data_IF_241458168807
#
_entry.id   IF_241458168807
#
_cell.length_a   1.000
_cell.length_b   1.000
_cell.length_c   1.000
_cell.angle_alpha   90.00
_cell.angle_beta   90.00
_cell.angle_gamma   90.00
#
_symmetry.space_group_name_H-M   'P 1'
#
loop_
_entity.id
_entity.type
_entity.pdbx_description
1 polymer ?
2 polymer ?
3 non-polymer ?
4 non-polymer ?
5 non-polymer ?
6 non-polymer ?
7 water ?
#
loop_
_entity_poly.entity_id
_entity_poly.type
_entity_poly.pdbx_seq_one_letter_code
_entity_poly.pdbx_strand_id
2 'polyribonucleotide' '(M7G)(A2M)G' ?
#
# COMPACT_ATOMS: atom_id res chain seq x y z
N UNK A 1 -6.31 25.12 2.58
CA UNK A 1 -6.81 24.10 3.48
C UNK A 1 -6.32 22.73 3.01
N UNK A 2 -6.34 21.76 3.92
CA UNK A 2 -5.81 20.43 3.67
C UNK A 2 -6.90 19.37 3.46
N UNK A 3 -8.15 19.67 3.81
CA UNK A 3 -9.23 18.70 3.76
C UNK A 3 -10.55 19.47 3.80
N UNK A 4 -11.62 18.79 3.43
CA UNK A 4 -12.95 19.40 3.49
C UNK A 4 -13.89 18.36 4.09
N UNK A 5 -13.93 18.30 5.43
CA UNK A 5 -14.75 17.32 6.11
C UNK A 5 -16.22 17.72 6.18
N UNK A 6 -16.60 18.84 5.58
CA UNK A 6 -18.01 19.22 5.54
C UNK A 6 -18.78 18.51 4.44
N UNK A 7 -18.10 17.99 3.43
CA UNK A 7 -18.77 17.39 2.28
C UNK A 7 -19.42 16.09 2.71
N UNK A 8 -20.73 15.96 2.45
CA UNK A 8 -21.45 14.76 2.83
C UNK A 8 -21.24 13.68 1.78
N UNK A 9 -21.47 12.43 2.18
CA UNK A 9 -21.26 11.33 1.26
C UNK A 9 -22.40 11.24 0.25
N UNK A 10 -22.08 10.81 -0.96
CA UNK A 10 -23.09 10.28 -1.87
C UNK A 10 -22.87 8.80 -2.17
N UNK A 11 -21.97 8.15 -1.42
CA UNK A 11 -21.81 6.72 -1.53
C UNK A 11 -22.97 6.00 -0.86
N UNK A 12 -23.49 4.99 -1.55
CA UNK A 12 -24.65 4.23 -1.11
C UNK A 12 -24.26 2.76 -1.04
N UNK A 13 -24.53 2.12 0.09
CA UNK A 13 -24.19 0.72 0.30
C UNK A 13 -25.38 -0.01 0.91
N UNK A 14 -25.36 -1.34 0.80
CA UNK A 14 -26.22 -2.14 1.65
C UNK A 14 -25.78 -1.98 3.10
N UNK A 15 -26.74 -1.83 4.00
CA UNK A 15 -26.40 -1.74 5.42
C UNK A 15 -25.63 -2.99 5.84
N UNK A 16 -24.68 -2.80 6.77
CA UNK A 16 -23.71 -3.81 7.17
C UNK A 16 -23.95 -4.28 8.61
N UNK A 17 -23.81 -5.58 8.83
CA UNK A 17 -23.59 -6.07 10.18
C UNK A 17 -22.31 -5.45 10.75
N UNK A 18 -22.28 -5.13 12.05
CA UNK A 18 -21.02 -4.64 12.63
C UNK A 18 -19.92 -5.69 12.50
N UNK A 19 -18.69 -5.22 12.31
CA UNK A 19 -17.54 -6.05 12.01
C UNK A 19 -17.01 -6.72 13.28
N UNK A 20 -16.28 -7.83 13.09
CA UNK A 20 -15.86 -8.67 14.19
C UNK A 20 -14.42 -8.42 14.63
N UNK A 21 -13.80 -7.32 14.19
CA UNK A 21 -12.43 -7.00 14.59
C UNK A 21 -12.31 -6.89 16.10
N UNK A 22 -11.22 -7.41 16.67
CA UNK A 22 -10.98 -7.16 18.09
C UNK A 22 -10.69 -5.68 18.27
N UNK A 23 -11.35 -5.00 19.21
CA UNK A 23 -11.16 -3.53 19.35
C UNK A 23 -9.75 -3.20 19.77
N UNK A 24 -9.14 -2.16 19.19
CA UNK A 24 -7.71 -1.92 19.42
C UNK A 24 -7.43 -1.39 20.81
N UNK A 25 -6.17 -1.59 21.25
CA UNK A 25 -5.71 -1.20 22.58
C UNK A 25 -4.20 -0.99 22.47
N UNK A 26 -3.65 0.09 23.04
CA UNK A 26 -2.20 0.32 22.87
C UNK A 26 -1.31 -0.84 23.28
N UNK A 27 -1.69 -1.62 24.30
CA UNK A 27 -0.84 -2.74 24.68
C UNK A 27 -0.68 -3.74 23.55
N UNK A 28 -1.76 -3.98 22.81
CA UNK A 28 -1.69 -4.90 21.68
C UNK A 28 -0.98 -4.24 20.51
N UNK A 29 -1.25 -2.97 20.25
CA UNK A 29 -0.61 -2.30 19.13
C UNK A 29 0.90 -2.26 19.32
N UNK A 30 1.35 -2.06 20.57
CA UNK A 30 2.78 -2.05 20.84
C UNK A 30 3.40 -3.42 20.55
N UNK A 31 2.70 -4.50 20.94
CA UNK A 31 3.20 -5.83 20.65
C UNK A 31 3.30 -6.08 19.15
N UNK A 32 2.25 -5.68 18.41
CA UNK A 32 2.29 -5.82 16.95
C UNK A 32 3.45 -5.04 16.35
N UNK A 33 3.74 -3.85 16.89
CA UNK A 33 4.87 -3.06 16.42
C UNK A 33 6.19 -3.78 16.67
N UNK A 34 6.34 -4.35 17.87
CA UNK A 34 7.59 -5.02 18.21
C UNK A 34 7.80 -6.26 17.34
N UNK A 35 6.74 -7.04 17.14
CA UNK A 35 6.86 -8.24 16.30
C UNK A 35 7.08 -7.87 14.83
N UNK A 36 6.45 -6.80 14.35
CA UNK A 36 6.68 -6.41 12.96
C UNK A 36 8.13 -5.98 12.75
N UNK A 37 8.71 -5.29 13.74
CA UNK A 37 10.13 -4.97 13.68
C UNK A 37 10.97 -6.25 13.59
N UNK A 38 10.65 -7.25 14.42
CA UNK A 38 11.40 -8.50 14.37
C UNK A 38 11.22 -9.19 13.01
N UNK A 39 10.02 -9.10 12.44
CA UNK A 39 9.78 -9.71 11.13
C UNK A 39 10.63 -9.04 10.06
N UNK A 40 10.70 -7.71 10.07
CA UNK A 40 11.58 -7.01 9.13
C UNK A 40 13.03 -7.44 9.34
N UNK A 41 13.43 -7.66 10.59
CA UNK A 41 14.80 -8.12 10.87
C UNK A 41 15.03 -9.53 10.34
N UNK A 42 14.04 -10.42 10.48
CA UNK A 42 14.17 -11.75 9.88
C UNK A 42 14.32 -11.67 8.37
N UNK A 43 13.55 -10.77 7.74
CA UNK A 43 13.62 -10.59 6.29
C UNK A 43 15.01 -10.13 5.86
N UNK A 44 15.57 -9.16 6.59
CA UNK A 44 16.93 -8.71 6.35
C UNK A 44 17.92 -9.87 6.46
N UNK A 45 17.78 -10.70 7.50
CA UNK A 45 18.72 -11.77 7.72
C UNK A 45 18.62 -12.83 6.64
N UNK A 46 17.40 -13.18 6.24
CA UNK A 46 17.21 -14.15 5.16
C UNK A 46 17.81 -13.65 3.85
N UNK A 47 17.57 -12.38 3.50
CA UNK A 47 18.16 -11.88 2.26
C UNK A 47 19.68 -11.88 2.33
N UNK A 48 20.26 -11.49 3.46
CA UNK A 48 21.71 -11.48 3.59
C UNK A 48 22.27 -12.91 3.55
N UNK A 49 21.69 -13.82 4.33
CA UNK A 49 22.28 -15.16 4.46
C UNK A 49 22.11 -15.99 3.21
N UNK A 50 20.94 -15.89 2.56
CA UNK A 50 20.66 -16.75 1.42
C UNK A 50 21.18 -16.16 0.10
N UNK A 51 21.14 -14.83 -0.05
CA UNK A 51 21.53 -14.24 -1.32
C UNK A 51 22.56 -13.11 -1.21
N UNK A 52 23.04 -12.78 -0.02
CA UNK A 52 24.07 -11.76 0.11
C UNK A 52 23.65 -10.38 -0.33
N UNK A 53 22.35 -10.06 -0.21
CA UNK A 53 21.85 -8.74 -0.58
C UNK A 53 21.05 -8.16 0.58
N UNK A 54 20.90 -6.84 0.55
CA UNK A 54 19.93 -6.19 1.41
C UNK A 54 18.52 -6.48 0.90
N UNK A 55 17.52 -6.41 1.76
CA UNK A 55 16.15 -6.53 1.25
C UNK A 55 15.88 -5.42 0.26
N UNK A 56 15.32 -5.74 -0.91
CA UNK A 56 14.98 -4.69 -1.88
C UNK A 56 14.20 -3.58 -1.20
N UNK A 57 14.57 -2.33 -1.53
CA UNK A 57 13.98 -1.19 -0.87
C UNK A 57 12.48 -1.16 -1.06
N UNK A 58 11.75 -1.02 0.05
CA UNK A 58 10.29 -0.94 0.13
C UNK A 58 9.58 -2.25 -0.24
N UNK A 59 10.32 -3.35 -0.42
CA UNK A 59 9.65 -4.59 -0.82
C UNK A 59 8.81 -5.17 0.31
N UNK A 60 9.23 -5.01 1.57
CA UNK A 60 8.44 -5.56 2.67
C UNK A 60 7.07 -4.86 2.73
N UNK A 61 7.07 -3.53 2.58
CA UNK A 61 5.82 -2.78 2.58
C UNK A 61 4.90 -3.22 1.46
N UNK A 62 5.45 -3.38 0.25
CA UNK A 62 4.62 -3.86 -0.85
C UNK A 62 4.17 -5.29 -0.62
N UNK A 63 5.00 -6.11 0.04
CA UNK A 63 4.58 -7.47 0.41
C UNK A 63 3.35 -7.43 1.31
N UNK A 64 3.35 -6.54 2.32
CA UNK A 64 2.18 -6.43 3.19
C UNK A 64 0.92 -6.14 2.37
N UNK A 65 1.03 -5.26 1.38
CA UNK A 65 -0.13 -4.88 0.56
C UNK A 65 -0.57 -6.02 -0.35
N UNK A 66 0.38 -6.64 -1.06
CA UNK A 66 0.04 -7.79 -1.91
C UNK A 66 -0.57 -8.91 -1.09
N UNK A 67 0.02 -9.23 0.07
CA UNK A 67 -0.53 -10.30 0.90
C UNK A 67 -1.97 -10.02 1.29
N UNK A 68 -2.28 -8.78 1.62
CA UNK A 68 -3.64 -8.47 2.05
C UNK A 68 -4.65 -8.54 0.91
N UNK A 69 -4.21 -8.64 -0.33
CA UNK A 69 -5.17 -8.91 -1.40
C UNK A 69 -5.82 -10.27 -1.21
N UNK A 70 -5.06 -11.26 -0.72
CA UNK A 70 -5.57 -12.62 -0.60
C UNK A 70 -5.70 -13.11 0.83
N UNK A 71 -5.21 -12.37 1.84
CA UNK A 71 -5.16 -12.86 3.20
C UNK A 71 -6.57 -13.08 3.77
N UNK A 72 -6.79 -14.25 4.36
CA UNK A 72 -8.03 -14.57 5.06
C UNK A 72 -7.84 -14.61 6.57
N UNK A 73 -6.67 -14.20 7.06
CA UNK A 73 -6.31 -14.38 8.45
C UNK A 73 -6.84 -13.30 9.38
N UNK A 74 -6.42 -13.39 10.63
CA UNK A 74 -7.05 -12.66 11.74
C UNK A 74 -6.37 -11.34 12.08
N UNK A 75 -5.22 -11.02 11.49
CA UNK A 75 -4.57 -9.77 11.89
C UNK A 75 -4.89 -8.66 10.89
N UNK A 76 -5.12 -7.42 11.35
CA UNK A 76 -5.38 -6.33 10.40
C UNK A 76 -4.16 -5.89 9.61
N UNK A 77 -2.96 -6.23 10.05
CA UNK A 77 -1.75 -5.77 9.37
C UNK A 77 -0.95 -6.93 8.77
N UNK A 78 -0.64 -7.93 9.58
CA UNK A 78 0.28 -8.99 9.15
C UNK A 78 -0.48 -10.14 8.51
N UNK A 79 0.08 -10.76 7.47
CA UNK A 79 -0.61 -11.89 6.82
C UNK A 79 -0.44 -13.21 7.56
N UNK A 80 -1.42 -14.09 7.38
CA UNK A 80 -1.33 -15.38 8.06
C UNK A 80 -2.11 -16.51 7.39
N UNK A 81 -2.94 -16.22 6.37
CA UNK A 81 -3.69 -17.31 5.72
C UNK A 81 -3.85 -16.92 4.24
N UNK A 82 -2.80 -17.19 3.46
CA UNK A 82 -2.68 -16.70 2.09
C UNK A 82 -2.44 -17.86 1.14
N UNK A 83 -3.22 -17.88 0.05
CA UNK A 83 -2.97 -18.73 -1.11
C UNK A 83 -2.72 -17.80 -2.30
N UNK A 84 -1.53 -17.82 -2.92
CA UNK A 84 -0.41 -18.73 -2.71
C UNK A 84 0.46 -18.31 -1.53
N UNK A 85 1.19 -19.27 -0.96
CA UNK A 85 2.14 -18.97 0.11
C UNK A 85 3.23 -18.02 -0.37
N UNK A 86 3.76 -18.25 -1.57
CA UNK A 86 4.86 -17.44 -2.10
C UNK A 86 4.28 -16.16 -2.71
N UNK A 87 4.72 -15.02 -2.20
CA UNK A 87 4.27 -13.74 -2.75
C UNK A 87 4.95 -13.48 -4.09
N UNK A 88 4.19 -13.29 -5.17
CA UNK A 88 4.81 -12.89 -6.44
C UNK A 88 5.48 -11.53 -6.37
N UNK A 89 5.00 -10.66 -5.47
CA UNK A 89 5.60 -9.33 -5.31
C UNK A 89 7.00 -9.44 -4.72
N UNK A 90 7.11 -10.11 -3.56
CA UNK A 90 8.42 -10.24 -2.94
C UNK A 90 9.37 -11.06 -3.82
N UNK A 91 8.85 -12.11 -4.46
CA UNK A 91 9.68 -12.91 -5.35
C UNK A 91 10.26 -12.05 -6.47
N UNK A 92 9.39 -11.29 -7.13
CA UNK A 92 9.79 -10.41 -8.23
C UNK A 92 10.89 -9.44 -7.81
N UNK A 93 10.72 -8.81 -6.66
CA UNK A 93 11.65 -7.78 -6.23
C UNK A 93 12.99 -8.38 -5.81
N UNK A 94 12.98 -9.48 -5.06
CA UNK A 94 14.26 -10.09 -4.69
C UNK A 94 15.00 -10.55 -5.95
N UNK A 95 14.29 -11.18 -6.88
CA UNK A 95 14.99 -11.70 -8.06
C UNK A 95 15.62 -10.57 -8.87
N UNK A 96 14.99 -9.40 -8.90
CA UNK A 96 15.53 -8.27 -9.66
C UNK A 96 16.83 -7.76 -9.06
N UNK A 97 17.12 -8.08 -7.80
CA UNK A 97 18.35 -7.65 -7.13
C UNK A 97 19.39 -8.76 -7.01
N UNK A 98 19.29 -9.82 -7.81
CA UNK A 98 20.27 -10.91 -7.80
C UNK A 98 21.04 -10.87 -9.10
N UNK A 99 22.38 -11.01 -9.08
CA UNK A 99 23.22 -11.22 -7.89
C UNK A 99 23.52 -9.96 -7.09
N UNK A 100 23.22 -8.79 -7.66
CA UNK A 100 23.36 -7.52 -6.93
C UNK A 100 22.22 -6.59 -7.29
N UNK A 101 21.98 -5.62 -6.41
CA UNK A 101 21.05 -4.53 -6.71
C UNK A 101 21.73 -3.56 -7.67
N UNK A 102 21.03 -3.18 -8.73
CA UNK A 102 21.53 -2.16 -9.63
C UNK A 102 21.17 -0.80 -9.03
N UNK A 103 22.17 -0.11 -8.50
CA UNK A 103 21.95 1.16 -7.84
C UNK A 103 21.60 2.24 -8.86
N UNK A 104 21.29 3.43 -8.37
CA UNK A 104 21.16 4.59 -9.25
C UNK A 104 22.55 5.11 -9.60
N UNK A 105 22.75 5.45 -10.87
CA UNK A 105 24.04 5.89 -11.37
C UNK A 105 23.93 7.34 -11.80
N UNK A 106 24.89 8.16 -11.37
CA UNK A 106 25.06 9.51 -11.86
C UNK A 106 26.38 9.71 -12.60
N UNK A 107 27.46 9.07 -12.12
CA UNK A 107 28.78 9.25 -12.69
C UNK A 107 29.14 8.06 -13.57
N UNK A 108 29.95 8.32 -14.59
CA UNK A 108 30.42 7.23 -15.43
C UNK A 108 31.29 6.25 -14.66
N UNK A 109 32.02 6.73 -13.66
CA UNK A 109 32.84 5.83 -12.85
C UNK A 109 31.97 4.89 -12.04
N UNK A 110 30.85 5.40 -11.51
CA UNK A 110 29.91 4.52 -10.80
C UNK A 110 29.27 3.51 -11.75
N UNK A 111 29.02 3.91 -13.01
CA UNK A 111 28.51 2.96 -13.99
C UNK A 111 29.53 1.89 -14.30
N UNK A 112 30.81 2.27 -14.42
CA UNK A 112 31.86 1.29 -14.65
C UNK A 112 32.01 0.35 -13.47
N UNK A 113 31.98 0.88 -12.25
CA UNK A 113 32.11 0.02 -11.08
C UNK A 113 30.94 -0.94 -10.93
N UNK A 114 29.74 -0.52 -11.30
CA UNK A 114 28.57 -1.40 -11.18
C UNK A 114 28.64 -2.54 -12.20
N UNK A 115 29.07 -2.22 -13.43
CA UNK A 115 29.30 -3.26 -14.43
C UNK A 115 30.28 -4.31 -13.91
N UNK A 116 31.40 -3.86 -13.35
CA UNK A 116 32.37 -4.80 -12.77
C UNK A 116 31.75 -5.58 -11.62
N UNK A 117 31.04 -4.90 -10.73
CA UNK A 117 30.47 -5.55 -9.55
C UNK A 117 29.46 -6.62 -9.95
N UNK A 118 28.66 -6.35 -10.98
CA UNK A 118 27.71 -7.36 -11.44
C UNK A 118 28.44 -8.58 -11.97
N UNK A 119 29.41 -8.36 -12.86
CA UNK A 119 30.15 -9.48 -13.45
C UNK A 119 30.83 -10.32 -12.37
N UNK A 120 31.45 -9.67 -11.40
CA UNK A 120 32.13 -10.39 -10.32
C UNK A 120 31.15 -11.18 -9.46
N UNK A 121 30.00 -10.59 -9.16
CA UNK A 121 29.00 -11.28 -8.35
C UNK A 121 28.39 -12.46 -9.11
N UNK A 122 28.17 -12.29 -10.41
CA UNK A 122 27.65 -13.40 -11.22
C UNK A 122 28.64 -14.55 -11.22
N UNK A 123 29.93 -14.25 -11.35
CA UNK A 123 30.94 -15.31 -11.32
C UNK A 123 30.98 -15.99 -9.95
N UNK A 124 30.95 -15.20 -8.87
CA UNK A 124 30.94 -15.80 -7.55
C UNK A 124 29.75 -16.74 -7.37
N UNK A 125 28.61 -16.35 -7.92
CA UNK A 125 27.42 -17.19 -7.84
C UNK A 125 27.63 -18.51 -8.56
N UNK A 126 28.15 -18.45 -9.79
CA UNK A 126 28.38 -19.64 -10.61
C UNK A 126 29.42 -20.56 -9.99
N UNK A 127 30.43 -19.99 -9.32
CA UNK A 127 31.47 -20.82 -8.75
C UNK A 127 31.05 -21.52 -7.46
N UNK A 128 30.05 -20.99 -6.76
CA UNK A 128 29.79 -21.44 -5.40
C UNK A 128 28.43 -22.09 -5.20
N UNK A 129 27.58 -22.16 -6.23
CA UNK A 129 26.24 -22.69 -6.07
C UNK A 129 25.93 -23.72 -7.14
N UNK A 130 24.89 -24.52 -6.90
CA UNK A 130 24.49 -25.55 -7.85
C UNK A 130 23.95 -24.90 -9.11
N UNK A 131 24.56 -25.22 -10.25
CA UNK A 131 24.19 -24.62 -11.53
C UNK A 131 24.39 -25.66 -12.61
N UNK A 132 23.51 -25.65 -13.62
CA UNK A 132 23.68 -26.61 -14.70
C UNK A 132 24.93 -26.27 -15.51
N UNK A 133 25.53 -27.26 -16.16
CA UNK A 133 26.71 -26.96 -17.00
C UNK A 133 26.42 -25.93 -18.08
N UNK A 134 25.23 -25.98 -18.68
CA UNK A 134 24.91 -25.02 -19.74
C UNK A 134 24.86 -23.61 -19.20
N UNK A 135 24.15 -23.39 -18.08
CA UNK A 135 24.07 -22.07 -17.50
C UNK A 135 25.43 -21.59 -16.98
N UNK A 136 26.25 -22.53 -16.48
CA UNK A 136 27.57 -22.14 -15.98
C UNK A 136 28.45 -21.60 -17.11
N UNK A 137 28.46 -22.27 -18.25
CA UNK A 137 29.37 -21.83 -19.30
C UNK A 137 28.90 -20.52 -19.92
N UNK A 138 27.59 -20.31 -20.01
CA UNK A 138 27.08 -19.06 -20.57
C UNK A 138 27.45 -17.88 -19.67
N UNK A 139 27.19 -18.00 -18.36
CA UNK A 139 27.55 -16.91 -17.46
C UNK A 139 29.06 -16.71 -17.44
N UNK A 140 29.82 -17.80 -17.43
CA UNK A 140 31.28 -17.69 -17.42
C UNK A 140 31.79 -16.96 -18.66
N UNK A 141 31.28 -17.34 -19.84
CA UNK A 141 31.65 -16.68 -21.09
C UNK A 141 31.41 -15.18 -21.01
N UNK A 142 30.19 -14.79 -20.64
CA UNK A 142 29.81 -13.38 -20.65
C UNK A 142 30.60 -12.59 -19.62
N UNK A 143 30.86 -13.18 -18.45
CA UNK A 143 31.61 -12.49 -17.41
C UNK A 143 33.05 -12.26 -17.85
N UNK A 144 33.74 -13.31 -18.30
CA UNK A 144 35.12 -13.14 -18.73
C UNK A 144 35.21 -12.15 -19.89
N UNK A 145 34.19 -12.11 -20.74
CA UNK A 145 34.18 -11.16 -21.85
C UNK A 145 34.08 -9.73 -21.36
N UNK A 146 33.22 -9.48 -20.36
CA UNK A 146 33.13 -8.15 -19.79
C UNK A 146 34.42 -7.79 -19.06
N UNK A 147 34.97 -8.73 -18.29
CA UNK A 147 36.22 -8.49 -17.58
C UNK A 147 37.36 -8.15 -18.54
N UNK A 148 37.48 -8.91 -19.63
CA UNK A 148 38.56 -8.64 -20.59
C UNK A 148 38.43 -7.26 -21.21
N UNK A 149 37.20 -6.83 -21.51
CA UNK A 149 36.99 -5.50 -22.06
C UNK A 149 37.31 -4.42 -21.03
N UNK A 150 36.90 -4.62 -19.77
CA UNK A 150 37.17 -3.65 -18.72
C UNK A 150 38.67 -3.52 -18.45
N UNK A 151 39.39 -4.65 -18.44
CA UNK A 151 40.83 -4.62 -18.22
C UNK A 151 41.58 -3.95 -19.36
N UNK A 152 40.98 -3.90 -20.56
CA UNK A 152 41.59 -3.22 -21.68
C UNK A 152 41.39 -1.72 -21.60
N UNK A 153 42.14 -1.00 -22.41
CA UNK A 153 41.85 0.40 -22.69
C UNK A 153 40.64 0.46 -23.61
N UNK A 154 39.56 1.07 -23.14
CA UNK A 154 38.31 1.10 -23.88
C UNK A 154 37.77 2.53 -23.91
N UNK A 155 36.68 2.70 -24.63
CA UNK A 155 36.02 3.99 -24.79
C UNK A 155 34.53 3.79 -24.58
N UNK A 156 33.97 4.47 -23.59
CA UNK A 156 32.54 4.36 -23.32
C UNK A 156 32.07 5.56 -22.53
N UNK A 157 30.85 5.99 -22.81
CA UNK A 157 30.14 6.94 -21.98
C UNK A 157 29.45 6.19 -20.83
N UNK A 158 28.91 6.94 -19.87
CA UNK A 158 28.12 6.30 -18.83
C UNK A 158 26.92 5.57 -19.43
N UNK A 159 26.32 6.14 -20.48
CA UNK A 159 25.24 5.47 -21.19
C UNK A 159 25.72 4.15 -21.80
N UNK A 160 26.98 4.13 -22.29
CA UNK A 160 27.51 2.91 -22.88
C UNK A 160 27.79 1.85 -21.83
N UNK A 161 28.30 2.25 -20.65
CA UNK A 161 28.46 1.30 -19.55
C UNK A 161 27.10 0.75 -19.12
N UNK A 162 26.11 1.63 -18.97
CA UNK A 162 24.80 1.16 -18.55
C UNK A 162 24.17 0.21 -19.58
N UNK A 163 24.34 0.51 -20.88
CA UNK A 163 23.85 -0.40 -21.90
C UNK A 163 24.65 -1.70 -21.91
N UNK A 164 25.96 -1.60 -21.70
CA UNK A 164 26.80 -2.79 -21.53
C UNK A 164 26.33 -3.63 -20.35
N UNK A 165 25.96 -2.97 -19.25
CA UNK A 165 25.45 -3.68 -18.09
C UNK A 165 24.09 -4.30 -18.38
N UNK A 166 23.19 -3.53 -19.02
CA UNK A 166 21.88 -4.07 -19.38
C UNK A 166 22.01 -5.28 -20.29
N UNK A 167 22.96 -5.25 -21.22
CA UNK A 167 23.13 -6.38 -22.13
C UNK A 167 23.73 -7.58 -21.39
N UNK A 168 24.69 -7.34 -20.50
CA UNK A 168 25.23 -8.42 -19.68
C UNK A 168 24.17 -9.01 -18.77
N UNK A 169 23.34 -8.16 -18.18
CA UNK A 169 22.24 -8.62 -17.35
C UNK A 169 21.21 -9.36 -18.19
N UNK A 170 20.99 -8.90 -19.42
CA UNK A 170 20.12 -9.64 -20.34
C UNK A 170 20.64 -11.05 -20.58
N UNK A 171 21.95 -11.19 -20.80
CA UNK A 171 22.51 -12.50 -21.11
C UNK A 171 22.56 -13.40 -19.87
N UNK A 172 22.90 -12.83 -18.72
CA UNK A 172 23.12 -13.63 -17.51
C UNK A 172 21.84 -13.87 -16.72
N UNK A 173 20.88 -12.94 -16.78
CA UNK A 173 19.71 -12.92 -15.93
C UNK A 173 18.93 -14.22 -15.86
N UNK A 174 18.53 -14.76 -17.03
CA UNK A 174 17.79 -16.03 -17.00
C UNK A 174 18.55 -17.14 -16.31
N UNK A 175 19.87 -17.16 -16.44
CA UNK A 175 20.66 -18.22 -15.84
C UNK A 175 20.82 -17.99 -14.34
N UNK A 176 21.16 -16.75 -13.96
CA UNK A 176 21.23 -16.39 -12.56
C UNK A 176 19.89 -16.64 -11.86
N UNK A 177 18.78 -16.35 -12.55
CA UNK A 177 17.47 -16.54 -11.96
C UNK A 177 17.21 -18.02 -11.67
N UNK A 178 17.53 -18.90 -12.63
CA UNK A 178 17.31 -20.33 -12.41
C UNK A 178 18.16 -20.87 -11.27
N UNK A 179 19.33 -20.26 -11.03
CA UNK A 179 20.17 -20.67 -9.91
C UNK A 179 19.51 -20.29 -8.58
N UNK A 180 18.96 -19.08 -8.50
CA UNK A 180 18.48 -18.55 -7.23
C UNK A 180 17.00 -18.82 -6.97
N UNK A 181 16.26 -19.36 -7.94
CA UNK A 181 14.80 -19.35 -7.86
C UNK A 181 14.29 -20.06 -6.60
N UNK A 182 14.81 -21.26 -6.33
CA UNK A 182 14.29 -22.02 -5.18
C UNK A 182 14.67 -21.38 -3.86
N UNK A 183 15.87 -20.81 -3.79
CA UNK A 183 16.28 -20.09 -2.57
C UNK A 183 15.39 -18.90 -2.30
N UNK A 184 15.10 -18.12 -3.34
CA UNK A 184 14.28 -16.93 -3.18
C UNK A 184 12.84 -17.31 -2.82
N UNK A 185 12.31 -18.37 -3.43
CA UNK A 185 11.00 -18.85 -3.03
C UNK A 185 10.98 -19.20 -1.55
N UNK A 186 12.09 -19.76 -1.05
CA UNK A 186 12.17 -20.11 0.36
C UNK A 186 12.19 -18.90 1.28
N UNK A 187 12.78 -17.79 0.83
CA UNK A 187 12.71 -16.56 1.63
C UNK A 187 11.26 -16.11 1.75
N UNK A 188 10.55 -16.09 0.60
CA UNK A 188 9.16 -15.65 0.58
C UNK A 188 8.28 -16.51 1.47
N UNK A 189 8.46 -17.83 1.40
CA UNK A 189 7.62 -18.71 2.22
C UNK A 189 7.98 -18.58 3.69
N UNK A 190 9.28 -18.50 4.02
CA UNK A 190 9.66 -18.48 5.42
C UNK A 190 9.16 -17.23 6.12
N UNK A 191 9.27 -16.08 5.46
CA UNK A 191 8.84 -14.84 6.11
C UNK A 191 7.32 -14.84 6.29
N UNK A 192 6.58 -15.43 5.35
CA UNK A 192 5.13 -15.64 5.53
C UNK A 192 4.84 -16.53 6.75
N UNK A 193 5.58 -17.61 6.91
CA UNK A 193 5.28 -18.50 8.01
C UNK A 193 5.68 -17.89 9.36
N UNK A 194 6.76 -17.10 9.40
CA UNK A 194 7.06 -16.41 10.64
C UNK A 194 5.96 -15.41 10.96
N UNK A 195 5.48 -14.68 9.95
CA UNK A 195 4.38 -13.74 10.13
C UNK A 195 3.16 -14.43 10.71
N UNK A 196 2.81 -15.60 10.17
CA UNK A 196 1.63 -16.29 10.67
C UNK A 196 1.79 -16.67 12.13
N UNK A 197 3.00 -16.99 12.57
CA UNK A 197 3.19 -17.32 13.99
C UNK A 197 3.05 -16.07 14.85
N UNK A 198 3.58 -14.95 14.37
CA UNK A 198 3.41 -13.68 15.09
C UNK A 198 1.93 -13.30 15.19
N UNK A 199 1.17 -13.48 14.10
CA UNK A 199 -0.27 -13.22 14.12
C UNK A 199 -0.95 -14.05 15.22
N UNK A 200 -0.58 -15.33 15.33
CA UNK A 200 -1.17 -16.18 16.36
C UNK A 200 -0.89 -15.63 17.76
N UNK A 201 0.34 -15.16 17.99
CA UNK A 201 0.68 -14.67 19.33
C UNK A 201 -0.05 -13.38 19.65
N UNK A 202 -0.14 -12.47 18.68
CA UNK A 202 -0.88 -11.22 18.87
C UNK A 202 -2.35 -11.51 19.17
N UNK A 203 -2.94 -12.42 18.40
CA UNK A 203 -4.34 -12.80 18.61
C UNK A 203 -4.56 -13.36 20.01
N UNK A 204 -3.67 -14.24 20.48
CA UNK A 204 -3.86 -14.80 21.80
C UNK A 204 -3.71 -13.72 22.87
N UNK A 205 -2.76 -12.81 22.70
CA UNK A 205 -2.62 -11.71 23.65
C UNK A 205 -3.85 -10.82 23.67
N UNK A 206 -4.42 -10.56 22.49
CA UNK A 206 -5.58 -9.66 22.43
C UNK A 206 -6.81 -10.33 23.04
N UNK A 207 -7.02 -11.62 22.78
CA UNK A 207 -8.14 -12.31 23.40
C UNK A 207 -7.97 -12.35 24.91
N UNK A 208 -6.75 -12.58 25.39
CA UNK A 208 -6.53 -12.61 26.83
C UNK A 208 -6.82 -11.26 27.46
N UNK A 209 -6.44 -10.18 26.79
CA UNK A 209 -6.75 -8.85 27.30
C UNK A 209 -8.26 -8.63 27.38
N UNK A 210 -9.00 -9.04 26.35
CA UNK A 210 -10.45 -8.84 26.39
C UNK A 210 -11.10 -9.66 27.50
N UNK A 211 -10.63 -10.90 27.68
CA UNK A 211 -11.19 -11.73 28.76
C UNK A 211 -10.91 -11.11 30.12
N UNK A 212 -9.75 -10.49 30.28
CA UNK A 212 -9.42 -9.83 31.54
C UNK A 212 -10.34 -8.66 31.80
N UNK A 213 -10.86 -8.03 30.74
CA UNK A 213 -11.82 -6.94 30.84
C UNK A 213 -13.25 -7.43 30.94
N UNK A 214 -13.46 -8.74 31.00
CA UNK A 214 -14.80 -9.36 31.07
C UNK A 214 -15.63 -9.03 29.84
N UNK A 215 -14.98 -8.92 28.69
CA UNK A 215 -15.63 -8.63 27.42
C UNK A 215 -15.76 -9.93 26.63
N UNK A 216 -16.97 -10.27 26.21
CA UNK A 216 -17.20 -11.49 25.45
C UNK A 216 -16.89 -11.27 23.98
N UNK A 217 -16.32 -12.28 23.34
CA UNK A 217 -16.06 -12.24 21.90
C UNK A 217 -16.96 -13.20 21.13
N UNK A 218 -17.95 -13.81 21.80
CA UNK A 218 -18.78 -14.82 21.13
C UNK A 218 -20.01 -14.24 20.47
N UNK A 219 -20.27 -12.94 20.59
CA UNK A 219 -21.41 -12.32 19.95
C UNK A 219 -21.30 -12.28 18.44
N UNK A 224 -29.46 -11.55 11.86
CA UNK A 224 -30.12 -10.33 11.42
C UNK A 224 -29.98 -10.15 9.91
N UNK A 225 -31.03 -9.63 9.27
CA UNK A 225 -31.08 -9.46 7.82
C UNK A 225 -30.75 -8.01 7.48
N UNK A 226 -29.88 -7.82 6.48
CA UNK A 226 -29.49 -6.49 6.00
C UNK A 226 -30.12 -6.31 4.62
N UNK A 227 -31.15 -5.48 4.54
CA UNK A 227 -31.97 -5.43 3.33
C UNK A 227 -32.28 -4.02 2.84
N UNK A 228 -31.63 -3.00 3.38
CA UNK A 228 -31.84 -1.62 2.99
C UNK A 228 -30.56 -1.04 2.39
N UNK A 229 -30.71 -0.15 1.42
CA UNK A 229 -29.60 0.67 0.95
C UNK A 229 -29.55 1.96 1.77
N UNK A 230 -28.37 2.31 2.27
CA UNK A 230 -28.21 3.50 3.09
C UNK A 230 -26.99 4.24 2.59
N UNK A 231 -26.96 5.55 2.84
CA UNK A 231 -25.72 6.27 2.60
C UNK A 231 -24.65 5.73 3.53
N UNK A 232 -23.41 5.70 3.05
CA UNK A 232 -22.37 4.98 3.78
C UNK A 232 -22.13 5.60 5.15
N UNK A 233 -21.53 4.80 6.02
CA UNK A 233 -21.24 5.20 7.39
C UNK A 233 -20.04 4.40 7.87
N UNK A 234 -19.34 4.88 8.91
CA UNK A 234 -18.08 4.23 9.31
C UNK A 234 -18.30 2.80 9.78
N UNK A 235 -17.25 1.97 9.66
CA UNK A 235 -17.32 0.61 10.20
C UNK A 235 -17.49 0.67 11.71
N UNK A 236 -18.49 -0.05 12.20
CA UNK A 236 -18.76 -0.23 13.62
C UNK A 236 -18.29 -1.61 14.06
N UNK A 237 -17.81 -1.71 15.30
CA UNK A 237 -17.36 -2.99 15.85
C UNK A 237 -18.43 -3.60 16.75
N UNK A 238 -18.66 -4.91 16.57
CA UNK A 238 -19.64 -5.59 17.40
C UNK A 238 -19.14 -5.86 18.81
N UNK A 239 -17.84 -6.04 18.98
CA UNK A 239 -17.30 -6.41 20.30
C UNK A 239 -17.11 -5.14 21.12
N UNK A 240 -17.60 -5.07 22.35
CA UNK A 240 -17.39 -3.85 23.15
C UNK A 240 -15.91 -3.52 23.30
N UNK A 241 -15.59 -2.21 23.27
CA UNK A 241 -14.18 -1.89 23.37
C UNK A 241 -13.71 -1.96 24.82
N UNK A 242 -12.43 -2.27 25.04
CA UNK A 242 -11.90 -2.30 26.39
C UNK A 242 -11.74 -0.90 26.93
N UNK A 243 -11.58 -0.75 28.25
CA UNK A 243 -11.47 0.59 28.83
C UNK A 243 -10.24 1.30 28.30
N UNK A 244 -10.33 2.64 28.28
CA UNK A 244 -9.17 3.47 27.97
C UNK A 244 -7.99 3.09 28.86
N UNK A 245 -6.80 3.37 28.35
CA UNK A 245 -5.58 3.24 29.15
C UNK A 245 -4.92 4.62 29.25
N UNK A 246 -3.85 4.70 30.04
CA UNK A 246 -3.22 5.99 30.31
C UNK A 246 -2.36 6.39 29.11
N UNK A 247 -2.81 7.40 28.36
CA UNK A 247 -2.00 8.00 27.29
C UNK A 247 -1.88 9.48 27.58
N UNK A 248 -0.64 9.97 27.68
CA UNK A 248 -0.37 11.35 28.03
C UNK A 248 -0.14 12.17 26.77
N UNK A 249 -0.75 13.35 26.71
CA UNK A 249 -0.62 14.23 25.56
C UNK A 249 -0.01 15.55 26.00
N UNK A 250 1.00 16.00 25.28
CA UNK A 250 1.45 17.38 25.37
C UNK A 250 1.90 17.81 23.98
N UNK A 251 2.07 19.11 23.80
CA UNK A 251 2.49 19.64 22.51
C UNK A 251 3.89 20.23 22.63
N UNK A 252 4.69 20.01 21.58
CA UNK A 252 6.05 20.55 21.47
C UNK A 252 6.19 21.12 20.06
N UNK A 253 6.35 22.44 19.95
CA UNK A 253 6.56 23.07 18.63
C UNK A 253 5.50 22.62 17.63
N UNK A 254 4.24 22.65 18.07
CA UNK A 254 3.09 22.26 17.25
C UNK A 254 3.16 20.81 16.79
N UNK A 255 3.83 19.95 17.56
CA UNK A 255 3.74 18.51 17.37
C UNK A 255 3.03 17.93 18.59
N UNK A 256 1.96 17.20 18.34
CA UNK A 256 1.30 16.41 19.38
C UNK A 256 2.15 15.20 19.71
N UNK A 257 2.54 15.07 20.97
CA UNK A 257 3.32 13.95 21.47
C UNK A 257 2.46 13.13 22.41
N UNK A 258 2.22 11.87 22.05
CA UNK A 258 1.36 10.99 22.83
C UNK A 258 2.21 9.85 23.38
N UNK A 259 2.19 9.68 24.69
CA UNK A 259 3.04 8.69 25.36
C UNK A 259 2.18 7.61 25.99
N UNK A 260 2.43 6.36 25.61
CA UNK A 260 1.86 5.18 26.26
C UNK A 260 3.01 4.39 26.90
N UNK A 261 3.04 4.36 28.22
CA UNK A 261 4.05 3.60 28.97
C UNK A 261 5.47 3.87 28.44
N UNK A 262 5.79 5.14 28.26
CA UNK A 262 7.12 5.49 27.79
C UNK A 262 7.36 5.35 26.30
N UNK A 263 6.38 4.84 25.55
CA UNK A 263 6.49 4.73 24.10
C UNK A 263 5.79 5.94 23.46
N UNK A 264 6.59 6.82 22.86
CA UNK A 264 6.07 8.05 22.27
C UNK A 264 5.75 7.86 20.80
N UNK A 265 4.63 8.46 20.37
CA UNK A 265 4.34 8.67 18.95
C UNK A 265 3.98 10.14 18.75
N UNK A 266 4.21 10.63 17.54
CA UNK A 266 4.08 12.04 17.26
C UNK A 266 3.23 12.24 16.01
N UNK A 267 2.45 13.31 16.01
CA UNK A 267 1.66 13.70 14.84
C UNK A 267 1.53 15.21 14.90
N UNK A 268 1.44 15.84 13.73
CA UNK A 268 1.37 17.30 13.72
C UNK A 268 0.09 17.76 14.41
N UNK A 269 0.14 18.96 14.98
CA UNK A 269 -1.05 19.53 15.61
C UNK A 269 -2.21 19.60 14.64
N UNK A 270 -1.95 20.00 13.40
CA UNK A 270 -3.01 20.07 12.41
C UNK A 270 -3.68 18.72 12.19
N UNK A 271 -2.89 17.66 12.07
CA UNK A 271 -3.49 16.32 11.93
C UNK A 271 -4.22 15.93 13.20
N UNK A 272 -3.69 16.29 14.37
CA UNK A 272 -4.37 15.94 15.61
C UNK A 272 -5.76 16.57 15.67
N UNK A 273 -5.85 17.87 15.35
CA UNK A 273 -7.14 18.54 15.34
C UNK A 273 -8.09 17.93 14.31
N UNK A 274 -7.55 17.53 13.15
CA UNK A 274 -8.36 16.82 12.17
C UNK A 274 -8.91 15.52 12.73
N UNK A 275 -8.06 14.74 13.42
CA UNK A 275 -8.52 13.46 13.98
C UNK A 275 -9.62 13.67 15.02
N UNK A 276 -9.52 14.76 15.79
CA UNK A 276 -10.56 15.05 16.76
C UNK A 276 -11.90 15.28 16.09
N UNK A 277 -11.91 16.00 14.96
CA UNK A 277 -13.16 16.23 14.24
C UNK A 277 -13.66 14.95 13.58
N UNK A 278 -12.76 14.19 12.94
CA UNK A 278 -13.15 12.91 12.36
C UNK A 278 -13.81 12.02 13.41
N UNK A 279 -13.23 11.99 14.61
CA UNK A 279 -13.77 11.17 15.70
C UNK A 279 -15.14 11.66 16.14
N UNK A 280 -15.30 12.98 16.29
CA UNK A 280 -16.63 13.51 16.59
C UNK A 280 -17.64 13.07 15.53
N UNK A 281 -17.23 13.03 14.27
CA UNK A 281 -18.16 12.67 13.20
C UNK A 281 -18.37 11.16 13.08
N UNK A 282 -17.44 10.35 13.56
CA UNK A 282 -17.38 8.95 13.16
C UNK A 282 -17.51 7.95 14.29
N UNK A 283 -17.23 8.35 15.54
CA UNK A 283 -17.21 7.42 16.66
C UNK A 283 -18.50 7.52 17.44
N UNK A 284 -19.14 6.38 17.74
CA UNK A 284 -20.40 6.42 18.48
C UNK A 284 -20.33 5.71 19.83
N UNK A 285 -19.14 5.31 20.29
CA UNK A 285 -19.08 4.62 21.57
C UNK A 285 -18.27 5.39 22.62
N UNK A 286 -18.08 6.71 22.43
CA UNK A 286 -17.13 7.42 23.27
C UNK A 286 -17.50 8.90 23.37
N UNK A 287 -18.69 9.19 23.91
CA UNK A 287 -19.20 10.58 23.86
C UNK A 287 -18.40 11.57 24.68
N UNK A 288 -17.66 11.12 25.68
CA UNK A 288 -16.83 12.00 26.50
C UNK A 288 -15.36 11.92 26.12
N UNK A 289 -15.04 11.32 24.97
CA UNK A 289 -13.68 11.25 24.43
C UNK A 289 -12.72 10.56 25.39
N UNK A 290 -13.24 9.68 26.26
CA UNK A 290 -12.36 9.02 27.21
C UNK A 290 -11.38 8.05 26.54
N UNK A 291 -11.78 7.44 25.43
CA UNK A 291 -10.96 6.48 24.72
C UNK A 291 -10.17 7.12 23.56
N UNK A 292 -10.30 8.44 23.41
CA UNK A 292 -9.78 9.11 22.22
C UNK A 292 -8.27 9.04 22.14
N UNK A 293 -7.57 9.40 23.22
CA UNK A 293 -6.10 9.38 23.16
C UNK A 293 -5.57 7.96 23.01
N UNK A 294 -6.19 6.98 23.66
CA UNK A 294 -5.81 5.58 23.43
C UNK A 294 -5.85 5.22 21.96
N UNK A 295 -6.94 5.62 21.30
CA UNK A 295 -7.13 5.25 19.91
C UNK A 295 -6.26 6.07 18.96
N UNK A 296 -6.02 7.35 19.25
CA UNK A 296 -5.08 8.11 18.44
C UNK A 296 -3.68 7.49 18.55
N UNK A 297 -3.29 7.07 19.76
CA UNK A 297 -1.99 6.42 19.91
C UNK A 297 -1.90 5.18 19.03
N UNK A 298 -2.94 4.33 19.05
CA UNK A 298 -2.93 3.12 18.23
C UNK A 298 -2.89 3.47 16.75
N UNK A 299 -3.67 4.48 16.36
CA UNK A 299 -3.71 4.88 14.95
C UNK A 299 -2.34 5.31 14.45
N UNK A 300 -1.69 6.24 15.17
CA UNK A 300 -0.38 6.71 14.75
C UNK A 300 0.61 5.54 14.72
N UNK A 301 0.64 4.74 15.78
CA UNK A 301 1.59 3.64 15.83
C UNK A 301 1.34 2.65 14.70
N UNK A 302 0.06 2.32 14.43
CA UNK A 302 -0.25 1.40 13.34
C UNK A 302 0.33 1.87 12.02
N UNK A 303 0.13 3.15 11.69
CA UNK A 303 0.62 3.63 10.41
C UNK A 303 2.14 3.77 10.40
N UNK A 304 2.75 4.08 11.55
CA UNK A 304 4.22 4.09 11.60
C UNK A 304 4.78 2.68 11.37
N UNK A 305 4.10 1.67 11.92
CA UNK A 305 4.54 0.29 11.74
C UNK A 305 4.39 -0.15 10.30
N UNK A 306 3.27 0.23 9.67
CA UNK A 306 2.98 -0.15 8.29
C UNK A 306 4.09 0.31 7.35
N UNK A 307 4.58 1.53 7.51
CA UNK A 307 5.53 2.03 6.55
C UNK A 307 6.98 1.91 7.01
N UNK A 308 7.22 1.73 8.29
CA UNK A 308 8.57 1.56 8.83
C UNK A 308 9.06 2.72 9.67
N UNK A 309 8.40 3.87 9.60
CA UNK A 309 8.76 5.02 10.43
C UNK A 309 7.61 6.01 10.54
N UNK A 319 2.09 10.35 -1.68
CA UNK A 319 1.42 11.61 -1.43
C UNK A 319 -0.02 11.63 -1.89
N UNK A 320 -0.75 12.67 -1.51
CA UNK A 320 -2.15 12.80 -1.88
C UNK A 320 -2.29 13.73 -3.08
N UNK A 321 -3.43 13.65 -3.74
CA UNK A 321 -3.71 14.60 -4.80
C UNK A 321 -3.74 16.01 -4.20
N UNK A 322 -3.33 17.02 -4.96
CA UNK A 322 -3.41 18.40 -4.46
C UNK A 322 -4.84 18.75 -4.10
N UNK A 323 -4.98 19.61 -3.09
CA UNK A 323 -6.30 20.05 -2.66
C UNK A 323 -7.10 20.67 -3.80
N UNK A 324 -6.53 21.52 -4.67
CA UNK A 324 -7.34 22.04 -5.79
C UNK A 324 -7.91 20.95 -6.69
N UNK A 325 -7.23 19.80 -6.80
CA UNK A 325 -7.74 18.70 -7.62
C UNK A 325 -8.95 18.07 -6.95
N UNK A 326 -8.88 17.85 -5.63
CA UNK A 326 -10.05 17.33 -4.93
C UNK A 326 -11.22 18.29 -5.00
N UNK A 327 -10.95 19.60 -4.89
CA UNK A 327 -12.03 20.57 -5.04
C UNK A 327 -12.70 20.44 -6.40
N UNK A 328 -11.90 20.29 -7.46
CA UNK A 328 -12.46 20.20 -8.81
C UNK A 328 -13.15 18.87 -9.03
N UNK A 329 -12.62 17.79 -8.45
CA UNK A 329 -13.29 16.50 -8.53
C UNK A 329 -14.67 16.58 -7.86
N UNK A 330 -14.75 17.27 -6.73
CA UNK A 330 -16.04 17.43 -6.06
C UNK A 330 -16.98 18.34 -6.86
N UNK A 331 -16.49 19.50 -7.28
CA UNK A 331 -17.39 20.46 -7.95
C UNK A 331 -17.77 19.99 -9.35
N UNK A 332 -16.81 19.43 -10.10
CA UNK A 332 -17.09 19.10 -11.49
C UNK A 332 -17.71 17.73 -11.67
N UNK A 333 -17.36 16.76 -10.82
CA UNK A 333 -17.80 15.38 -10.99
C UNK A 333 -18.50 14.83 -9.74
N UNK A 334 -18.80 15.66 -8.75
CA UNK A 334 -19.58 15.22 -7.61
C UNK A 334 -18.89 14.23 -6.70
N UNK A 335 -17.56 14.13 -6.77
CA UNK A 335 -16.82 13.16 -5.97
C UNK A 335 -16.98 13.49 -4.49
N UNK A 336 -17.22 12.47 -3.66
CA UNK A 336 -17.34 12.68 -2.23
C UNK A 336 -16.51 11.70 -1.39
N UNK A 337 -15.69 10.86 -2.00
CA UNK A 337 -15.23 9.66 -1.30
C UNK A 337 -13.93 9.17 -1.94
N UNK A 338 -12.94 8.81 -1.11
CA UNK A 338 -11.66 8.29 -1.57
C UNK A 338 -11.63 6.78 -1.37
N UNK A 339 -11.42 6.04 -2.45
CA UNK A 339 -11.32 4.58 -2.35
C UNK A 339 -10.07 4.12 -1.61
N UNK A 340 -9.00 4.94 -1.60
CA UNK A 340 -7.74 4.58 -0.95
C UNK A 340 -7.27 5.76 -0.14
N UNK A 341 -7.16 5.60 1.17
CA UNK A 341 -6.88 6.74 2.04
C UNK A 341 -6.53 6.20 3.41
N UNK A 342 -6.13 7.12 4.29
CA UNK A 342 -6.00 6.87 5.72
C UNK A 342 -6.69 8.03 6.44
N UNK A 343 -6.97 7.88 7.73
CA UNK A 343 -7.48 9.06 8.45
C UNK A 343 -6.53 10.24 8.39
N UNK A 344 -5.23 10.00 8.27
CA UNK A 344 -4.27 11.08 8.25
C UNK A 344 -4.24 11.81 6.90
N UNK A 345 -4.39 11.09 5.78
CA UNK A 345 -4.28 11.77 4.49
C UNK A 345 -5.62 12.04 3.81
N UNK A 346 -6.75 11.63 4.39
CA UNK A 346 -8.00 11.76 3.66
C UNK A 346 -8.39 13.23 3.47
N UNK A 347 -9.02 13.51 2.33
CA UNK A 347 -9.59 14.82 2.04
C UNK A 347 -11.03 14.94 2.50
N UNK A 348 -11.81 13.87 2.25
CA UNK A 348 -13.20 13.77 2.70
C UNK A 348 -13.29 13.00 4.02
N UNK A 349 -14.41 13.16 4.73
CA UNK A 349 -14.58 12.41 5.97
C UNK A 349 -15.05 10.99 5.74
N UNK A 350 -15.33 10.61 4.49
CA UNK A 350 -15.68 9.23 4.16
C UNK A 350 -14.70 8.70 3.13
N UNK A 351 -14.18 7.50 3.39
CA UNK A 351 -13.10 6.92 2.63
C UNK A 351 -13.00 5.46 3.03
N UNK A 352 -12.32 4.70 2.18
CA UNK A 352 -11.83 3.37 2.55
C UNK A 352 -10.37 3.48 2.97
N UNK A 353 -9.96 2.51 3.82
CA UNK A 353 -8.60 2.48 4.34
C UNK A 353 -8.24 1.04 4.69
N UNK A 354 -6.97 0.83 4.98
CA UNK A 354 -6.47 -0.53 5.18
C UNK A 354 -6.92 -1.14 6.50
N UNK A 355 -7.26 -0.33 7.50
CA UNK A 355 -7.31 -0.78 8.90
C UNK A 355 -8.62 -0.37 9.57
N UNK A 356 -9.76 -0.95 9.17
CA UNK A 356 -11.02 -0.56 9.83
C UNK A 356 -11.06 -0.80 11.33
N UNK A 357 -10.28 -1.74 11.88
CA UNK A 357 -10.32 -1.97 13.32
C UNK A 357 -10.02 -0.70 14.11
N UNK A 358 -9.09 0.11 13.61
CA UNK A 358 -8.74 1.38 14.25
C UNK A 358 -9.23 2.59 13.45
N UNK A 359 -9.29 2.50 12.12
CA UNK A 359 -9.64 3.67 11.30
C UNK A 359 -11.15 3.97 11.29
N UNK A 360 -11.97 2.98 11.62
CA UNK A 360 -13.42 3.21 11.62
C UNK A 360 -13.85 4.32 12.58
N UNK A 361 -13.16 4.41 13.72
CA UNK A 361 -13.44 5.49 14.67
C UNK A 361 -13.19 6.86 14.07
N UNK A 362 -12.42 6.91 12.98
CA UNK A 362 -12.06 8.16 12.35
C UNK A 362 -12.63 8.28 10.94
N UNK A 363 -13.61 7.44 10.60
CA UNK A 363 -14.38 7.59 9.38
C UNK A 363 -14.20 6.48 8.35
N UNK A 364 -13.34 5.49 8.58
CA UNK A 364 -13.09 4.50 7.55
C UNK A 364 -14.33 3.66 7.29
N UNK A 365 -14.57 3.40 6.01
CA UNK A 365 -15.58 2.41 5.61
C UNK A 365 -14.99 1.03 5.38
N UNK A 366 -13.74 0.80 5.80
CA UNK A 366 -13.10 -0.49 5.64
C UNK A 366 -12.25 -0.53 4.39
N UNK A 367 -11.61 -1.67 4.13
CA UNK A 367 -10.73 -1.80 2.96
C UNK A 367 -11.53 -1.83 1.66
N UNK A 368 -10.92 -1.33 0.60
CA UNK A 368 -11.72 -1.04 -0.59
C UNK A 368 -12.24 -2.31 -1.22
N UNK A 369 -11.45 -3.39 -1.22
CA UNK A 369 -11.92 -4.60 -1.91
C UNK A 369 -13.12 -5.22 -1.20
N UNK A 370 -13.38 -4.83 0.06
CA UNK A 370 -14.54 -5.29 0.81
C UNK A 370 -15.69 -4.31 0.78
N UNK A 371 -15.50 -3.16 0.13
CA UNK A 371 -16.48 -2.08 0.10
C UNK A 371 -17.38 -2.26 -1.14
N UNK A 372 -18.70 -2.22 -0.95
CA UNK A 372 -19.62 -2.59 -2.02
C UNK A 372 -20.66 -1.52 -2.30
N UNK A 373 -20.25 -0.38 -2.86
CA UNK A 373 -21.20 0.71 -3.15
C UNK A 373 -22.09 0.39 -4.34
N UNK A 374 -23.38 0.61 -4.16
CA UNK A 374 -24.33 0.60 -5.27
C UNK A 374 -24.35 1.92 -6.02
N UNK A 375 -23.94 3.01 -5.37
CA UNK A 375 -23.99 4.32 -6.00
C UNK A 375 -22.93 5.21 -5.36
N UNK A 376 -22.58 6.28 -6.06
CA UNK A 376 -21.66 7.28 -5.56
C UNK A 376 -20.66 7.70 -6.62
N UNK A 377 -19.99 8.82 -6.36
CA UNK A 377 -18.92 9.34 -7.21
C UNK A 377 -17.63 9.29 -6.41
N UNK A 378 -16.64 8.58 -6.95
CA UNK A 378 -15.45 8.18 -6.20
C UNK A 378 -14.18 8.65 -6.88
N UNK A 379 -13.17 8.89 -6.07
CA UNK A 379 -11.79 9.05 -6.51
C UNK A 379 -10.99 7.84 -6.02
N UNK A 380 -9.97 7.46 -6.78
CA UNK A 380 -9.14 6.33 -6.38
C UNK A 380 -7.69 6.63 -6.75
N UNK A 381 -6.82 6.66 -5.76
CA UNK A 381 -5.39 6.90 -5.93
C UNK A 381 -4.68 5.80 -5.16
N UNK A 382 -4.57 4.59 -5.73
CA UNK A 382 -4.15 3.43 -4.95
C UNK A 382 -2.66 3.45 -4.64
N UNK A 383 -2.24 2.69 -3.63
CA UNK A 383 -0.82 2.47 -3.38
C UNK A 383 -0.15 1.88 -4.60
N UNK A 384 1.16 2.08 -4.69
CA UNK A 384 1.93 1.56 -5.82
C UNK A 384 2.19 0.08 -5.57
N UNK A 385 1.16 -0.71 -5.80
CA UNK A 385 1.20 -2.17 -5.60
C UNK A 385 0.45 -2.80 -6.76
N UNK A 386 1.17 -3.47 -7.66
CA UNK A 386 0.57 -3.98 -8.90
C UNK A 386 -0.60 -4.92 -8.61
N UNK A 387 -0.44 -5.81 -7.62
CA UNK A 387 -1.48 -6.80 -7.36
C UNK A 387 -2.73 -6.15 -6.77
N UNK A 388 -2.56 -5.18 -5.87
CA UNK A 388 -3.71 -4.46 -5.34
C UNK A 388 -4.38 -3.66 -6.45
N UNK A 389 -3.59 -3.04 -7.33
CA UNK A 389 -4.19 -2.27 -8.42
C UNK A 389 -5.00 -3.17 -9.35
N UNK A 390 -4.48 -4.37 -9.64
CA UNK A 390 -5.21 -5.27 -10.52
C UNK A 390 -6.49 -5.77 -9.86
N UNK A 391 -6.45 -6.09 -8.57
CA UNK A 391 -7.67 -6.49 -7.86
C UNK A 391 -8.66 -5.34 -7.81
N UNK A 392 -8.15 -4.12 -7.64
CA UNK A 392 -9.01 -2.94 -7.64
C UNK A 392 -9.84 -2.86 -8.91
N UNK A 393 -9.19 -3.08 -10.07
CA UNK A 393 -9.89 -2.96 -11.34
C UNK A 393 -10.98 -4.03 -11.46
N UNK A 394 -10.65 -5.27 -11.08
CA UNK A 394 -11.67 -6.32 -11.07
C UNK A 394 -12.87 -5.91 -10.22
N UNK A 395 -12.60 -5.30 -9.06
CA UNK A 395 -13.67 -4.85 -8.17
C UNK A 395 -14.46 -3.72 -8.80
N UNK A 396 -13.78 -2.75 -9.44
CA UNK A 396 -14.49 -1.70 -10.18
C UNK A 396 -15.48 -2.30 -11.17
N UNK A 397 -15.01 -3.23 -12.00
CA UNK A 397 -15.86 -3.77 -13.05
C UNK A 397 -17.03 -4.55 -12.47
N UNK A 398 -16.81 -5.25 -11.35
CA UNK A 398 -17.90 -5.97 -10.70
C UNK A 398 -18.96 -5.01 -10.18
N UNK A 399 -18.52 -3.94 -9.50
CA UNK A 399 -19.45 -2.95 -8.97
C UNK A 399 -20.22 -2.24 -10.08
N UNK A 400 -19.49 -1.80 -11.11
CA UNK A 400 -20.13 -1.07 -12.19
C UNK A 400 -21.13 -1.93 -12.95
N UNK A 401 -20.87 -3.22 -13.07
CA UNK A 401 -21.80 -4.11 -13.75
C UNK A 401 -22.98 -4.54 -12.89
N UNK A 402 -22.84 -4.43 -11.57
CA UNK A 402 -23.82 -4.95 -10.62
C UNK A 402 -24.97 -3.98 -10.35
N UNK A 403 -24.76 -2.69 -10.56
CA UNK A 403 -25.72 -1.68 -10.14
C UNK A 403 -26.13 -0.80 -11.33
N UNK A 404 -27.41 -0.41 -11.35
CA UNK A 404 -27.89 0.57 -12.31
C UNK A 404 -28.01 1.96 -11.69
N UNK A 405 -27.65 2.14 -10.42
CA UNK A 405 -27.62 3.46 -9.83
C UNK A 405 -26.36 4.20 -10.28
N UNK A 406 -26.35 5.53 -10.21
CA UNK A 406 -25.20 6.30 -10.72
C UNK A 406 -23.91 5.93 -9.98
N UNK A 407 -22.90 5.52 -10.75
CA UNK A 407 -21.64 5.07 -10.18
C UNK A 407 -20.49 5.60 -11.04
N UNK A 408 -19.50 6.24 -10.41
CA UNK A 408 -18.38 6.81 -11.14
C UNK A 408 -17.10 6.66 -10.32
N UNK A 409 -16.02 6.23 -10.99
CA UNK A 409 -14.70 6.13 -10.37
C UNK A 409 -13.72 6.90 -11.23
N UNK A 410 -13.02 7.86 -10.63
CA UNK A 410 -11.98 8.63 -11.31
C UNK A 410 -10.66 8.21 -10.68
N UNK A 411 -9.78 7.62 -11.49
CA UNK A 411 -8.68 6.78 -11.01
C UNK A 411 -7.38 7.39 -11.48
N UNK A 412 -6.40 7.47 -10.57
CA UNK A 412 -5.09 8.06 -10.84
C UNK A 412 -4.04 7.00 -10.56
N UNK A 413 -3.31 6.59 -11.60
CA UNK A 413 -2.26 5.59 -11.42
C UNK A 413 -1.03 6.03 -12.19
N UNK A 414 0.15 5.53 -11.78
CA UNK A 414 1.38 5.86 -12.51
C UNK A 414 1.30 5.43 -13.97
N UNK A 415 1.93 6.21 -14.84
CA UNK A 415 2.03 5.86 -16.26
C UNK A 415 3.10 4.80 -16.43
N UNK A 416 2.74 3.56 -16.05
CA UNK A 416 3.64 2.43 -16.21
C UNK A 416 3.40 1.83 -17.59
N UNK A 417 4.37 2.01 -18.49
CA UNK A 417 4.26 1.55 -19.86
C UNK A 417 5.36 0.60 -20.31
N UNK A 418 6.44 0.47 -19.54
CA UNK A 418 7.60 -0.32 -19.96
C UNK A 418 8.24 -0.95 -18.74
N UNK A 419 7.68 -2.07 -18.25
CA UNK A 419 6.53 -2.76 -18.83
C UNK A 419 5.18 -2.21 -18.33
N UNK A 420 4.11 -2.44 -19.08
CA UNK A 420 2.78 -2.06 -18.59
C UNK A 420 2.39 -2.89 -17.38
N UNK A 421 1.42 -2.39 -16.65
CA UNK A 421 0.88 -3.15 -15.55
C UNK A 421 -0.55 -3.57 -15.85
N UNK A 422 -0.96 -4.78 -15.47
CA UNK A 422 -2.28 -5.28 -15.92
C UNK A 422 -3.43 -4.35 -15.55
N UNK A 423 -3.34 -3.66 -14.42
CA UNK A 423 -4.44 -2.79 -14.00
C UNK A 423 -4.68 -1.69 -15.02
N UNK A 424 -3.61 -1.05 -15.49
CA UNK A 424 -3.75 0.03 -16.46
C UNK A 424 -4.23 -0.52 -17.81
N UNK A 425 -3.61 -1.61 -18.27
CA UNK A 425 -4.04 -2.24 -19.51
C UNK A 425 -5.53 -2.59 -19.48
N UNK A 426 -6.00 -3.14 -18.37
CA UNK A 426 -7.39 -3.58 -18.30
C UNK A 426 -8.33 -2.39 -18.20
N UNK A 427 -7.94 -1.35 -17.47
CA UNK A 427 -8.76 -0.15 -17.41
C UNK A 427 -8.89 0.50 -18.78
N UNK A 428 -7.82 0.48 -19.58
CA UNK A 428 -7.87 1.06 -20.91
C UNK A 428 -8.77 0.26 -21.85
N UNK A 429 -8.98 -1.03 -21.58
CA UNK A 429 -9.85 -1.86 -22.38
C UNK A 429 -11.24 -2.05 -21.77
N UNK A 430 -11.57 -1.31 -20.71
CA UNK A 430 -12.83 -1.53 -20.02
C UNK A 430 -14.00 -0.95 -20.79
N UNK A 431 -15.12 -1.68 -20.79
CA UNK A 431 -16.33 -1.19 -21.44
C UNK A 431 -16.93 0.00 -20.71
N UNK A 432 -16.49 0.28 -19.49
CA UNK A 432 -16.97 1.40 -18.70
C UNK A 432 -16.11 2.64 -18.85
N UNK A 433 -15.01 2.58 -19.60
CA UNK A 433 -14.14 3.74 -19.75
C UNK A 433 -14.84 4.84 -20.53
N UNK A 434 -14.88 6.03 -19.95
CA UNK A 434 -15.52 7.18 -20.55
C UNK A 434 -14.54 8.26 -20.98
N UNK A 435 -13.37 8.34 -20.34
CA UNK A 435 -12.36 9.31 -20.68
C UNK A 435 -11.05 8.88 -20.06
N UNK A 436 -9.95 9.27 -20.70
CA UNK A 436 -8.63 9.03 -20.13
C UNK A 436 -7.69 10.14 -20.58
N UNK A 437 -6.75 10.49 -19.69
CA UNK A 437 -5.76 11.50 -20.01
C UNK A 437 -4.52 11.27 -19.16
N UNK A 438 -3.41 11.84 -19.60
CA UNK A 438 -2.15 11.81 -18.87
C UNK A 438 -1.83 13.22 -18.39
N UNK A 439 -1.47 13.37 -17.12
CA UNK A 439 -1.22 14.67 -16.53
C UNK A 439 0.18 14.69 -15.92
N UNK A 440 1.09 15.53 -16.40
CA UNK A 440 2.30 15.83 -15.63
C UNK A 440 2.00 16.86 -14.55
N UNK A 441 2.67 16.71 -13.41
CA UNK A 441 2.42 17.55 -12.24
C UNK A 441 3.74 18.09 -11.70
N UNK A 442 3.76 19.40 -11.42
CA UNK A 442 4.98 20.07 -10.95
C UNK A 442 4.80 20.84 -9.64
N UNK A 443 3.57 21.02 -9.16
CA UNK A 443 3.30 21.70 -7.91
C UNK A 443 2.90 20.66 -6.88
N UNK A 444 3.75 20.45 -5.87
CA UNK A 444 3.56 19.47 -4.82
C UNK A 444 3.48 20.18 -3.48
N UNK A 445 2.43 19.87 -2.71
CA UNK A 445 2.17 20.58 -1.47
C UNK A 445 3.17 20.21 -0.38
N UNK A 446 3.51 21.18 0.46
CA UNK A 446 4.38 20.98 1.60
C UNK A 446 3.55 20.61 2.83
N UNK A 447 4.09 19.72 3.66
CA UNK A 447 3.41 19.25 4.86
C UNK A 447 4.29 19.52 6.08
N UNK A 448 3.88 20.49 6.89
CA UNK A 448 4.62 20.82 8.11
C UNK A 448 4.25 19.86 9.24
N UNK A 465 6.69 9.06 -16.16
CA UNK A 465 6.45 10.49 -15.95
C UNK A 465 5.00 10.84 -16.27
N UNK A 466 4.34 11.49 -15.32
CA UNK A 466 2.95 11.82 -15.46
C UNK A 466 2.04 10.77 -14.84
N UNK A 467 0.77 11.13 -14.73
CA UNK A 467 -0.23 10.31 -14.08
C UNK A 467 -1.34 10.00 -15.07
N UNK A 468 -1.71 8.73 -15.18
CA UNK A 468 -2.84 8.35 -15.99
C UNK A 468 -4.12 8.54 -15.18
N UNK A 469 -5.07 9.26 -15.75
CA UNK A 469 -6.35 9.53 -15.09
C UNK A 469 -7.44 8.85 -15.93
N UNK A 470 -8.19 7.94 -15.31
CA UNK A 470 -9.16 7.11 -16.03
C UNK A 470 -10.53 7.29 -15.41
N UNK A 471 -11.54 7.51 -16.25
CA UNK A 471 -12.93 7.68 -15.83
C UNK A 471 -13.67 6.38 -16.15
N UNK A 472 -14.09 5.65 -15.12
CA UNK A 472 -14.92 4.46 -15.29
C UNK A 472 -16.30 4.75 -14.69
N UNK A 473 -17.34 4.61 -15.51
CA UNK A 473 -18.69 4.97 -15.10
C UNK A 473 -19.69 4.02 -15.73
N UNK A 474 -20.73 3.65 -14.98
CA UNK A 474 -21.83 2.96 -15.62
C UNK A 474 -22.71 3.98 -16.32
N UNK A 475 -23.72 3.49 -17.06
CA UNK A 475 -24.54 4.39 -17.86
C UNK A 475 -25.18 5.48 -17.02
N UNK A 476 -25.68 5.12 -15.84
CA UNK A 476 -26.33 6.12 -14.99
C UNK A 476 -25.33 7.13 -14.46
N UNK A 477 -24.12 6.67 -14.11
CA UNK A 477 -23.11 7.60 -13.65
C UNK A 477 -22.60 8.50 -14.77
N UNK A 478 -22.53 7.96 -15.99
CA UNK A 478 -22.12 8.76 -17.14
C UNK A 478 -23.15 9.84 -17.45
N UNK A 479 -24.43 9.51 -17.33
CA UNK A 479 -25.47 10.51 -17.54
C UNK A 479 -25.40 11.62 -16.49
N UNK A 480 -24.99 11.28 -15.27
CA UNK A 480 -25.02 12.23 -14.16
C UNK A 480 -23.73 13.04 -14.04
N UNK A 481 -22.59 12.43 -14.33
CA UNK A 481 -21.29 13.06 -14.12
C UNK A 481 -20.42 12.92 -15.37
N UNK A 482 -21.02 13.18 -16.53
CA UNK A 482 -20.34 12.98 -17.81
C UNK A 482 -19.05 13.79 -17.87
N UNK A 483 -17.93 13.18 -18.33
CA UNK A 483 -16.67 13.94 -18.55
C UNK A 483 -16.74 14.79 -19.81
N UNK A 484 -17.52 15.87 -19.73
CA UNK A 484 -17.65 16.83 -20.81
C UNK A 484 -16.36 17.62 -20.98
N UNK A 485 -16.31 18.40 -22.06
CA UNK A 485 -15.11 19.19 -22.33
C UNK A 485 -14.89 20.24 -21.25
N UNK A 486 -15.96 20.93 -20.83
CA UNK A 486 -15.80 21.98 -19.84
C UNK A 486 -15.35 21.42 -18.49
N UNK A 487 -15.94 20.30 -18.06
CA UNK A 487 -15.56 19.71 -16.78
C UNK A 487 -14.11 19.22 -16.80
N UNK A 488 -13.70 18.60 -17.90
CA UNK A 488 -12.30 18.17 -18.01
C UNK A 488 -11.36 19.37 -17.99
N UNK A 489 -11.77 20.47 -18.66
CA UNK A 489 -10.93 21.66 -18.67
C UNK A 489 -10.78 22.25 -17.27
N UNK A 490 -11.88 22.25 -16.49
CA UNK A 490 -11.79 22.73 -15.12
C UNK A 490 -10.92 21.84 -14.26
N UNK A 491 -11.00 20.52 -14.47
CA UNK A 491 -10.14 19.60 -13.72
C UNK A 491 -8.67 19.82 -14.07
N UNK A 492 -8.36 19.96 -15.37
CA UNK A 492 -6.98 20.18 -15.78
C UNK A 492 -6.46 21.53 -15.27
N UNK A 493 -7.33 22.53 -15.17
CA UNK A 493 -6.90 23.82 -14.64
C UNK A 493 -6.48 23.72 -13.20
N UNK A 494 -7.05 22.77 -12.45
CA UNK A 494 -6.68 22.60 -11.06
C UNK A 494 -5.44 21.75 -10.88
N UNK A 495 -5.00 21.04 -11.94
CA UNK A 495 -3.99 20.00 -11.83
C UNK A 495 -2.66 20.55 -12.38
N UNK A 496 -1.98 21.31 -11.54
CA UNK A 496 -0.72 21.94 -11.92
C UNK A 496 0.48 21.21 -11.33
#
# INVERSE_FOLDING_TARGET
VYWDLDIQTNAVIRERAPADHLPPHPEIELQRAQLTTKLRQHYHELCSQREGIEPPRESFNRWLLERKVVDKGLDPLLPSECDPVISPSMFREIMNDIPIRLSRIKYKEEARKLLFKYAEAAKKMIDSRNVTPESRKVVKWNVEDTMNWLRRDHSASKEDYMDRLENLRKQCGPHVASVAKDSVEGICSKIYHISAEYVRRIRQAHLTLLKECNISVDGTESAEVQDRLVYCYPVRLSIPAPPQTRVELHFENDIACLRFKGEMVKVSRGHFNKLELLYRYSCIDDPRFEKFLSRVWCLIKRYQVMFGSGVNEGSGLQGSLPVPVFEALNKQFGVTFECFASPLNCYFKQFCSAFPDIDGFFGSRGPFLSFSPASGSFEANPPFCEELMDAMVTHFEDLLGRSSEPLSFIIFVPEWRDPPTPALTRMEASRFRRHQMTVPAFEHEYRSGSQHICKREEIYYKAIHGTAVIFLQNNAGFAKWEPTTERIQELLAAYK
#
